data_IF_926827982472
#
_entry.id   IF_926827982472
#
_cell.length_a   1.000
_cell.length_b   1.000
_cell.length_c   1.000
_cell.angle_alpha   90.00
_cell.angle_beta   90.00
_cell.angle_gamma   90.00
#
_symmetry.space_group_name_H-M   'P 1'
#
loop_
_entity.id
_entity.type
_entity.pdbx_description
1 polymer ?
#
# COMPACT_ATOMS: atom_id res chain seq x y z
N UNK A 1 -3.04 1.02 -20.03
CA UNK A 1 -3.99 0.15 -19.49
C UNK A 1 -2.87 -0.60 -17.90
N UNK A 2 -2.82 -0.04 -16.79
CA UNK A 2 -2.03 -0.81 -15.64
C UNK A 2 -2.65 -1.90 -15.06
N UNK A 3 -1.44 -2.81 -15.14
CA UNK A 3 -2.00 -4.44 -14.98
C UNK A 3 -1.67 -4.39 -13.83
N UNK A 4 -2.24 -5.35 -13.01
CA UNK A 4 -2.00 -5.76 -11.53
C UNK A 4 -0.55 -6.45 -11.36
N UNK A 5 0.48 -6.67 -10.72
CA UNK A 5 1.60 -7.69 -10.90
C UNK A 5 1.80 -8.15 -9.79
N UNK A 6 2.36 -7.40 -8.58
CA UNK A 6 2.23 -7.96 -7.35
C UNK A 6 1.87 -7.38 -5.97
N UNK A 7 1.73 -7.67 -4.71
CA UNK A 7 1.40 -7.05 -3.62
C UNK A 7 2.21 -7.08 -2.99
N UNK A 8 2.64 -6.29 -1.74
CA UNK A 8 3.16 -6.09 -0.62
C UNK A 8 3.04 -5.52 0.74
N UNK A 9 3.31 -5.53 2.22
CA UNK A 9 2.81 -4.82 3.10
C UNK A 9 4.36 -3.94 3.99
N UNK A 10 4.17 -3.20 3.87
CA UNK A 10 5.22 -2.84 5.28
C UNK A 10 4.21 -2.26 6.92
N UNK A 11 5.01 -2.68 7.35
CA UNK A 11 4.30 -3.00 8.65
C UNK A 11 5.57 -2.79 9.80
N UNK A 12 5.53 -1.92 11.05
CA UNK A 12 6.00 -1.90 11.90
C UNK A 12 5.96 -2.95 13.27
N UNK A 13 7.21 -2.50 14.13
CA UNK A 13 7.79 -3.13 15.13
C UNK A 13 6.28 -2.35 16.48
N UNK A 14 6.88 -3.40 17.71
CA UNK A 14 6.12 -2.23 19.13
C UNK A 14 6.08 -0.64 18.82
N UNK A 15 5.39 0.33 19.02
CA UNK A 15 5.63 1.29 19.03
C UNK A 15 4.64 1.93 17.88
N UNK A 16 4.09 1.45 17.03
CA UNK A 16 3.17 1.75 15.55
C UNK A 16 4.10 3.18 14.77
N UNK A 17 4.67 2.67 13.82
CA UNK A 17 5.31 3.13 13.01
C UNK A 17 5.53 2.27 11.58
N UNK A 18 4.61 1.33 11.07
CA UNK A 18 4.67 0.18 10.13
C UNK A 18 4.42 1.25 8.89
N UNK A 19 3.93 2.06 8.03
CA UNK A 19 3.35 2.70 6.98
C UNK A 19 4.86 3.13 6.56
N UNK A 20 5.06 3.49 5.16
CA UNK A 20 6.19 3.85 4.40
C UNK A 20 6.13 5.75 4.48
N UNK A 21 4.60 5.53 4.01
CA UNK A 21 4.22 7.31 3.78
C UNK A 21 3.54 7.50 4.92
N UNK A 22 3.06 9.13 5.29
CA UNK A 22 2.34 9.74 6.03
C UNK A 22 1.25 10.68 5.46
N UNK A 23 0.09 11.16 6.46
CA UNK A 23 -0.80 11.92 5.92
C UNK A 23 -0.75 12.30 7.21
N UNK A 24 -0.31 14.15 6.89
CA UNK A 24 -0.29 14.92 7.92
C UNK A 24 0.61 14.83 9.00
N UNK A 25 1.72 14.17 8.87
CA UNK A 25 2.47 13.49 9.35
C UNK A 25 2.18 12.32 10.89
N UNK A 26 0.91 11.94 10.44
CA UNK A 26 0.78 10.76 11.35
C UNK A 26 0.99 9.62 10.70
N UNK A 27 1.93 8.26 10.56
CA UNK A 27 2.31 7.07 10.48
C UNK A 27 0.85 6.31 10.90
N UNK A 28 1.04 4.93 10.17
CA UNK A 28 0.18 3.83 10.21
C UNK A 28 0.44 2.93 10.48
N UNK A 29 -0.13 1.89 10.98
CA UNK A 29 0.47 0.94 11.56
C UNK A 29 1.11 -0.50 10.89
N UNK A 30 0.20 0.09 9.37
CA UNK A 30 0.85 -0.88 7.99
C UNK A 30 0.16 -0.04 6.93
N UNK A 31 1.00 -0.37 5.37
CA UNK A 31 0.52 -0.07 4.45
C UNK A 31 1.13 -1.50 3.18
N UNK A 32 -0.54 -1.46 2.70
CA UNK A 32 -0.81 -2.36 1.44
C UNK A 32 -0.20 -1.55 -0.03
N UNK A 33 0.74 -2.35 0.01
CA UNK A 33 0.95 -1.82 -2.17
C UNK A 33 0.69 -2.69 -3.14
N UNK A 34 -0.47 -2.02 -3.81
CA UNK A 34 -0.69 -2.83 -4.92
C UNK A 34 0.27 -2.35 -6.25
N UNK A 35 0.98 -3.15 -6.51
CA UNK A 35 1.90 -2.47 -7.14
C UNK A 35 1.09 -3.09 -8.95
N UNK A 36 1.17 -1.85 -10.01
CA UNK A 36 0.73 -2.02 -11.39
C UNK A 36 1.46 -1.71 -12.38
N UNK A 37 1.85 -2.06 -13.38
CA UNK A 37 2.81 -1.59 -14.49
C UNK A 37 2.10 -1.57 -15.72
N UNK A 38 2.49 -0.89 -16.74
CA UNK A 38 1.80 0.02 -18.23
C UNK A 38 1.95 -1.28 -19.11
N UNK A 39 1.16 -2.32 -18.93
CA UNK A 39 1.01 -3.20 -20.13
C UNK A 39 0.52 -2.65 -21.63
N UNK A 40 0.20 -1.82 -21.70
CA UNK A 40 -0.01 -0.73 -22.94
C UNK A 40 0.99 -0.63 -23.27
N UNK A 41 2.33 -0.12 -22.55
CA UNK A 41 3.21 0.67 -23.71
C UNK A 41 4.60 -0.10 -23.79
N UNK A 42 4.47 -1.01 -22.76
CA UNK A 42 5.91 -2.10 -22.53
C UNK A 42 5.53 -3.47 -22.77
N UNK A 43 6.53 -4.37 -23.02
CA UNK A 43 6.21 -5.57 -23.42
C UNK A 43 6.65 -6.80 -22.16
N UNK A 44 7.31 -5.87 -21.11
CA UNK A 44 7.17 -6.86 -19.68
C UNK A 44 7.76 -6.04 -18.97
N UNK A 45 7.06 -6.50 -17.42
CA UNK A 45 7.52 -6.00 -16.31
C UNK A 45 8.60 -5.19 -16.08
N UNK A 46 9.79 -6.03 -16.50
CA UNK A 46 11.10 -5.79 -16.29
C UNK A 46 10.97 -4.39 -17.42
N UNK A 47 10.93 -4.05 -18.73
CA UNK A 47 10.89 -3.17 -19.00
C UNK A 47 9.97 -1.71 -18.69
N UNK A 48 9.17 -1.76 -18.14
CA UNK A 48 8.00 -1.38 -17.53
C UNK A 48 8.74 -0.74 -16.13
N UNK A 49 9.48 -1.43 -15.34
CA UNK A 49 10.08 -1.08 -13.74
C UNK A 49 11.38 -0.41 -14.35
N UNK A 50 11.75 -0.51 -15.49
CA UNK A 50 13.02 0.53 -16.02
C UNK A 50 12.53 1.94 -16.48
N UNK A 51 11.56 2.06 -16.60
CA UNK A 51 11.20 3.39 -17.13
C UNK A 51 10.26 4.06 -15.66
N UNK A 52 10.18 5.48 -16.33
CA UNK A 52 9.67 6.58 -15.13
C UNK A 52 8.12 6.37 -15.24
N UNK A 53 7.62 6.46 -16.37
CA UNK A 53 6.04 5.88 -16.46
C UNK A 53 5.44 4.53 -16.59
N UNK A 54 6.65 3.40 -16.24
CA UNK A 54 6.05 2.18 -16.29
C UNK A 54 5.27 1.45 -14.84
N UNK A 55 5.48 2.31 -14.21
CA UNK A 55 4.66 1.10 -12.87
C UNK A 55 3.72 2.42 -12.06
N UNK A 56 2.85 2.32 -11.75
CA UNK A 56 2.08 3.06 -10.67
C UNK A 56 1.84 2.09 -9.77
N UNK A 57 1.61 2.40 -8.43
CA UNK A 57 1.44 1.75 -7.17
C UNK A 57 0.20 2.54 -6.28
N UNK A 58 -0.59 1.62 -6.03
CA UNK A 58 -1.54 2.09 -4.88
C UNK A 58 -0.85 1.72 -3.60
N UNK A 59 -0.64 2.95 -2.49
CA UNK A 59 -0.58 2.64 -1.20
C UNK A 59 -2.12 2.43 -0.61
N UNK A 60 -2.69 1.95 0.59
CA UNK A 60 -3.26 1.51 1.37
C UNK A 60 -2.78 1.17 2.80
N UNK A 61 -2.95 2.60 3.85
CA UNK A 61 -2.89 2.86 4.79
C UNK A 61 -3.84 1.89 5.89
N UNK A 62 -3.20 0.83 6.71
CA UNK A 62 -4.12 0.01 7.66
C UNK A 62 -4.13 0.52 8.88
N UNK A 63 -5.18 0.11 9.38
CA UNK A 63 -5.27 -0.14 11.06
C UNK A 63 -5.79 -0.94 11.99
N UNK A 64 -6.10 -0.62 13.16
CA UNK A 64 -6.77 -1.70 13.47
C UNK A 64 -7.38 -1.16 14.40
N UNK A 65 -9.08 -1.54 14.37
CA UNK A 65 -10.33 -0.73 15.44
C UNK A 65 -10.45 -2.27 15.91
N UNK A 66 -10.48 -1.90 17.35
CA UNK A 66 -11.14 -2.68 18.45
C UNK A 66 -12.50 -2.37 18.38
N UNK A 67 -13.34 -3.44 17.74
CA UNK A 67 -14.46 -3.83 17.31
C UNK A 67 -14.72 -4.52 19.29
N UNK A 68 -15.72 -3.55 20.49
CA UNK A 68 -15.43 -4.32 21.11
C UNK A 68 -17.17 -4.60 21.17
N UNK A 69 -17.51 -6.60 20.60
CA UNK A 69 -18.32 -6.97 20.82
C UNK A 69 -18.92 -7.66 22.55
N UNK A 70 -20.07 -7.27 23.26
CA UNK A 70 -20.17 -7.14 24.62
C UNK A 70 -20.24 -9.18 25.02
N UNK A 71 -19.26 -9.65 23.86
CA UNK A 71 -19.54 -11.14 24.00
C UNK A 71 -18.68 -12.16 23.58
N UNK A 72 -17.23 -11.17 24.17
CA UNK A 72 -16.13 -12.16 23.85
C UNK A 72 -15.38 -12.37 22.57
N UNK A 73 -14.59 -12.05 21.64
CA UNK A 73 -13.37 -12.70 21.34
C UNK A 73 -13.66 -12.78 19.69
N UNK A 74 -13.32 -11.95 18.97
CA UNK A 74 -12.53 -11.63 17.84
C UNK A 74 -12.06 -10.20 17.59
N UNK A 75 -10.72 -10.18 17.79
CA UNK A 75 -10.45 -9.07 16.38
C UNK A 75 -10.30 -9.37 15.23
N UNK A 76 -11.54 -8.78 14.71
CA UNK A 76 -12.10 -8.86 13.38
C UNK A 76 -10.74 -7.25 12.90
N UNK A 77 -10.07 -7.74 12.14
CA UNK A 77 -9.07 -6.99 11.39
C UNK A 77 -10.48 -6.41 10.41
N UNK A 78 -11.43 -5.15 10.25
CA UNK A 78 -12.23 -4.48 9.55
C UNK A 78 -10.95 -3.51 8.61
N UNK A 79 -11.47 -3.72 7.86
CA UNK A 79 -10.41 -2.61 6.70
C UNK A 79 -12.06 -1.75 6.38
N UNK A 80 -12.31 -0.90 7.45
CA UNK A 80 -13.59 -0.50 6.95
C UNK A 80 -13.18 0.87 6.19
N UNK A 81 -11.90 1.40 5.67
CA UNK A 81 -11.84 2.52 5.41
C UNK A 81 -10.54 2.78 4.39
N UNK A 82 -10.99 2.23 2.84
CA UNK A 82 -10.19 2.32 1.83
C UNK A 82 -9.89 4.49 1.76
N UNK A 83 -10.33 5.03 2.87
CA UNK A 83 -10.03 7.12 2.65
C UNK A 83 -8.93 6.99 2.52
N UNK A 84 -7.97 6.75 2.54
CA UNK A 84 -6.71 6.96 2.50
C UNK A 84 -5.41 5.79 1.24
N UNK A 85 -6.21 5.90 0.19
CA UNK A 85 -5.39 5.15 -0.65
C UNK A 85 -4.96 6.72 -1.47
N UNK A 86 -3.55 6.41 -1.66
CA UNK A 86 -2.44 7.09 -2.55
C UNK A 86 -2.18 6.24 -4.09
N UNK A 87 -2.18 6.83 -4.77
CA UNK A 87 -1.48 6.37 -6.44
C UNK A 87 -0.26 7.35 -6.27
N UNK A 88 0.96 6.68 -6.52
CA UNK A 88 2.33 7.03 -6.65
C UNK A 88 3.04 6.92 -7.95
N UNK A 89 3.25 7.52 -8.64
CA UNK A 89 4.14 7.37 -9.65
C UNK A 89 5.44 7.13 -9.27
N UNK A 90 6.55 6.14 -9.97
CA UNK A 90 7.79 5.98 -9.53
C UNK A 90 8.42 7.54 -9.19
N UNK A 91 8.82 7.97 -7.67
CA UNK A 91 10.20 8.12 -7.65
C UNK A 91 11.15 7.69 -7.54
N UNK A 92 11.98 8.43 -8.80
CA UNK A 92 13.33 7.91 -9.04
C UNK A 92 14.31 7.52 -7.96
N UNK A 93 14.02 7.37 -6.62
CA UNK A 93 15.03 7.24 -5.49
C UNK A 93 14.28 6.64 -4.42
N UNK A 94 13.45 5.45 -4.65
CA UNK A 94 12.88 4.67 -3.67
C UNK A 94 12.82 3.07 -4.50
N UNK A 95 13.54 2.29 -3.77
CA UNK A 95 13.59 1.01 -4.49
C UNK A 95 12.22 -0.03 -3.57
N UNK A 96 11.40 -0.29 -4.08
CA UNK A 96 10.35 -1.59 -3.49
C UNK A 96 11.20 -2.34 -3.41
#
# INVERSE_FOLDING_TARGET
>A
MYRLKQFHFHWGGKGCSGSEHTIAGRTYLSELHLVHWNAIKYKSFGEAAAAPDGLAVLGIFLEVSLIINHNNETNVFVLEDFRNVCVYPRKPLVSF
#
